data_IF_544605464979
#
_entry.id   IF_544605464979
#
_cell.length_a   1.000
_cell.length_b   1.000
_cell.length_c   1.000
_cell.angle_alpha   90.00
_cell.angle_beta   90.00
_cell.angle_gamma   90.00
#
_symmetry.space_group_name_H-M   'P 1'
#
loop_
_entity.id
_entity.type
_entity.pdbx_description
1 polymer ?
#
# COMPACT_ATOMS: atom_id res chain seq x y z
N UNK A 1 6.18 10.34 12.75
CA UNK A 1 6.72 10.00 14.30
C UNK A 1 7.02 12.04 14.68
N UNK A 2 8.27 12.41 13.55
CA UNK A 2 8.74 13.64 14.15
C UNK A 2 7.93 14.47 14.42
N UNK A 3 6.79 14.72 13.74
CA UNK A 3 5.79 15.82 13.87
C UNK A 3 5.11 15.80 15.22
N UNK A 4 4.72 14.59 15.46
CA UNK A 4 3.75 14.10 16.62
C UNK A 4 4.46 14.23 17.96
N UNK A 5 6.11 13.85 17.61
CA UNK A 5 7.11 13.90 18.68
C UNK A 5 7.07 15.36 19.49
N UNK A 6 7.23 16.21 18.13
CA UNK A 6 8.24 17.84 18.38
C UNK A 6 5.93 18.36 18.85
N UNK A 7 4.84 17.81 18.48
CA UNK A 7 3.28 18.17 18.95
C UNK A 7 3.88 17.95 20.15
N UNK A 8 3.86 16.76 21.01
CA UNK A 8 3.95 16.33 22.17
C UNK A 8 4.73 17.52 22.94
N UNK A 9 6.15 17.64 22.58
CA UNK A 9 7.07 18.98 23.57
C UNK A 9 6.78 19.93 22.99
N UNK A 10 5.26 20.32 22.45
CA UNK A 10 5.30 21.63 22.12
C UNK A 10 5.66 22.63 21.84
N UNK A 11 6.89 21.76 20.43
CA UNK A 11 7.68 21.87 19.83
C UNK A 11 8.59 22.55 20.18
N UNK A 12 9.37 22.32 21.56
CA UNK A 12 10.53 22.14 22.09
C UNK A 12 11.38 21.24 22.13
N UNK A 13 12.60 21.44 21.54
CA UNK A 13 13.76 20.53 21.78
C UNK A 13 13.89 19.94 22.81
N UNK A 14 13.36 18.21 23.17
CA UNK A 14 13.87 17.69 24.31
C UNK A 14 15.48 17.17 23.82
N UNK A 15 15.78 16.65 24.78
CA UNK A 15 17.35 15.94 24.35
C UNK A 15 17.31 14.45 24.61
N UNK A 16 17.74 13.58 23.67
CA UNK A 16 17.49 12.48 24.02
C UNK A 16 17.67 11.57 25.10
N UNK A 17 18.82 12.65 25.78
CA UNK A 17 18.81 11.95 27.52
C UNK A 17 17.87 12.01 28.07
N UNK A 18 17.19 12.60 28.05
CA UNK A 18 15.50 13.15 28.99
C UNK A 18 14.43 11.78 28.58
N UNK A 19 14.89 11.19 27.93
CA UNK A 19 13.54 10.06 27.71
C UNK A 19 14.00 9.01 28.64
N UNK A 20 12.56 8.78 29.51
CA UNK A 20 11.86 8.13 30.21
C UNK A 20 10.81 7.13 30.00
N UNK A 21 10.90 6.08 30.62
CA UNK A 21 9.62 5.37 30.69
C UNK A 21 8.35 6.22 31.03
N UNK A 22 8.43 7.21 32.03
CA UNK A 22 7.79 7.76 32.03
C UNK A 22 7.18 8.76 30.74
N UNK A 23 8.46 9.81 30.41
CA UNK A 23 7.69 10.53 28.94
C UNK A 23 7.30 9.67 27.89
N UNK A 24 7.73 8.17 27.76
CA UNK A 24 6.97 7.81 26.57
C UNK A 24 5.79 7.20 27.06
N UNK A 25 5.59 6.84 28.18
CA UNK A 25 4.03 6.62 28.60
C UNK A 25 3.35 8.12 28.37
N UNK A 26 3.88 8.98 28.32
CA UNK A 26 3.08 10.41 28.34
C UNK A 26 2.95 10.39 26.65
N UNK A 27 3.83 10.56 26.15
CA UNK A 27 3.58 10.16 24.39
C UNK A 27 2.28 9.36 23.88
N UNK A 28 2.46 8.11 24.75
CA UNK A 28 1.76 6.96 23.94
C UNK A 28 -0.02 7.55 24.30
N UNK A 29 -0.18 8.13 25.82
CA UNK A 29 -1.09 8.74 26.17
C UNK A 29 -1.86 9.94 24.82
N UNK A 30 -0.64 10.68 25.07
CA UNK A 30 -0.97 11.51 24.03
C UNK A 30 -1.22 11.34 22.23
N UNK A 31 -0.75 10.15 22.30
CA UNK A 31 -1.10 9.85 20.85
C UNK A 31 -2.81 9.33 20.65
N UNK A 32 -2.95 8.60 22.02
CA UNK A 32 -4.09 8.39 22.39
C UNK A 32 -5.43 8.93 22.48
N UNK A 33 -4.82 10.09 23.41
CA UNK A 33 -6.14 11.29 23.32
C UNK A 33 -6.23 11.60 21.88
N UNK A 34 -5.63 11.64 20.65
CA UNK A 34 -5.82 12.89 19.47
C UNK A 34 -6.48 11.05 18.57
N UNK A 35 -6.92 10.26 18.97
CA UNK A 35 -7.66 9.09 18.02
C UNK A 35 -6.87 8.69 17.34
N UNK A 36 -5.08 8.40 17.76
CA UNK A 36 -4.10 7.23 16.61
C UNK A 36 -4.55 6.03 17.31
N UNK A 37 -4.63 5.13 16.34
CA UNK A 37 -5.14 3.77 16.24
C UNK A 37 -3.70 2.78 17.44
N UNK A 38 -3.94 1.80 17.75
CA UNK A 38 -2.76 0.99 18.38
C UNK A 38 -1.85 1.30 17.69
N UNK A 39 -2.17 0.48 16.12
CA UNK A 39 -0.91 0.59 14.98
C UNK A 39 0.17 1.62 15.16
N UNK A 40 -0.89 2.70 15.29
CA UNK A 40 -0.21 4.05 14.89
C UNK A 40 0.75 4.37 15.86
N UNK A 41 0.36 4.20 16.73
CA UNK A 41 0.84 4.37 18.61
C UNK A 41 2.29 3.61 18.68
N UNK A 42 1.82 1.97 17.53
CA UNK A 42 3.13 1.28 17.89
C UNK A 42 4.67 1.76 16.67
N UNK A 43 3.85 2.55 15.55
CA UNK A 43 4.66 2.72 14.68
C UNK A 43 5.44 3.90 15.10
N UNK A 44 5.18 5.12 15.55
CA UNK A 44 5.44 6.05 16.55
C UNK A 44 6.37 5.54 17.79
N UNK A 45 6.14 4.85 18.24
CA UNK A 45 7.23 4.43 19.51
C UNK A 45 8.51 3.78 18.85
N UNK A 46 8.34 2.77 17.86
CA UNK A 46 9.14 1.96 16.93
C UNK A 46 9.94 3.23 16.32
N UNK A 47 9.37 4.34 15.93
CA UNK A 47 10.41 5.00 15.61
C UNK A 47 11.18 5.63 16.22
N UNK A 48 10.59 6.22 17.14
CA UNK A 48 11.92 6.88 18.85
C UNK A 48 12.60 5.87 19.05
N UNK A 49 11.99 4.89 19.09
CA UNK A 49 13.23 3.54 19.24
C UNK A 49 14.24 3.17 18.99
N UNK A 50 13.90 3.70 17.16
CA UNK A 50 15.07 3.53 16.72
C UNK A 50 16.10 4.31 16.52
N UNK A 51 15.85 5.14 16.69
CA UNK A 51 16.40 6.93 16.60
C UNK A 51 17.12 6.28 18.18
N UNK A 52 16.46 6.26 19.20
CA UNK A 52 17.39 6.14 20.40
C UNK A 52 18.66 4.87 20.19
N UNK A 53 18.24 3.59 19.59
CA UNK A 53 19.22 3.26 19.23
C UNK A 53 20.07 3.39 18.67
N UNK A 54 20.30 4.14 17.76
CA UNK A 54 21.13 4.72 16.80
C UNK A 54 22.26 5.91 17.62
N UNK A 55 21.17 6.86 18.04
CA UNK A 55 22.06 7.62 19.08
C UNK A 55 22.86 6.64 20.49
N UNK A 56 22.44 5.57 20.79
CA UNK A 56 23.51 4.82 21.72
C UNK A 56 24.74 4.16 20.89
N UNK A 57 23.97 3.67 19.75
CA UNK A 57 25.24 2.42 18.96
C UNK A 57 26.82 4.19 18.60
N UNK A 58 26.13 5.56 18.27
CA UNK A 58 27.05 6.50 18.21
C UNK A 58 27.66 7.08 18.94
N UNK A 59 27.53 6.32 20.76
CA UNK A 59 27.66 6.71 21.70
C UNK A 59 27.82 8.16 22.28
N UNK A 60 26.44 8.61 21.72
CA UNK A 60 25.81 9.92 22.23
C UNK A 60 24.95 10.20 23.55
N UNK A 61 24.47 9.10 24.11
CA UNK A 61 24.10 8.70 25.09
C UNK A 61 24.25 6.96 25.49
N UNK A 62 24.03 7.42 26.63
CA UNK A 62 24.27 5.87 27.79
C UNK A 62 23.00 5.06 27.20
N UNK A 63 22.96 3.70 27.09
CA UNK A 63 21.83 2.94 26.70
C UNK A 63 20.81 2.71 28.54
N UNK A 64 19.84 2.73 28.27
CA UNK A 64 19.39 2.60 29.64
C UNK A 64 18.19 1.51 29.15
N UNK A 65 18.29 0.28 30.03
CA UNK A 65 17.66 -0.96 29.96
C UNK A 65 16.30 -0.51 30.31
N UNK A 66 15.20 -1.46 29.66
CA UNK A 66 13.69 -1.20 29.63
C UNK A 66 13.75 -0.40 28.99
N UNK A 67 14.12 0.68 28.80
CA UNK A 67 13.07 1.97 28.62
C UNK A 67 11.76 2.07 27.56
N UNK A 68 11.98 1.16 26.91
CA UNK A 68 10.66 0.95 26.35
C UNK A 68 9.60 -0.03 26.36
N UNK A 69 9.77 -1.11 27.34
CA UNK A 69 8.95 -2.31 28.25
C UNK A 69 7.61 -1.39 28.58
N UNK A 70 7.75 -0.54 28.90
CA UNK A 70 5.72 -0.23 29.35
C UNK A 70 5.27 0.79 28.34
N UNK A 71 5.44 0.27 27.23
CA UNK A 71 4.77 1.12 26.01
C UNK A 71 4.66 0.22 25.00
N UNK A 72 3.20 0.35 24.17
CA UNK A 72 2.94 -0.56 23.49
C UNK A 72 3.59 -0.61 21.94
N UNK A 73 3.96 -1.32 21.61
CA UNK A 73 5.25 -1.83 20.32
C UNK A 73 4.83 -3.10 19.61
N UNK A 74 3.72 -3.58 19.70
CA UNK A 74 2.84 -4.81 19.39
C UNK A 74 2.04 -4.15 17.59
N UNK A 75 1.41 -5.60 17.34
CA UNK A 75 0.85 -5.05 16.29
C UNK A 75 -0.76 -5.83 16.68
N UNK A 76 -1.74 -4.93 16.34
CA UNK A 76 -3.08 -5.63 16.39
C UNK A 76 -3.49 -6.10 14.87
N UNK A 77 -4.21 -6.84 14.83
CA UNK A 77 -5.14 -7.02 13.68
C UNK A 77 -6.55 -6.38 13.46
N UNK A 78 -6.62 -5.39 13.02
CA UNK A 78 -7.51 -4.82 13.21
C UNK A 78 -8.82 -4.58 12.13
N UNK A 79 -8.93 -5.68 11.53
CA UNK A 79 -9.31 -6.09 10.80
C UNK A 79 -9.64 -7.17 9.30
N UNK A 80 -10.50 -8.23 9.20
CA UNK A 80 -10.56 -8.75 7.45
C UNK A 80 -10.15 -7.63 6.28
N UNK A 81 -9.30 -7.66 6.06
CA UNK A 81 -8.82 -6.71 4.87
C UNK A 81 -9.32 -7.36 3.33
N UNK A 82 -9.88 -8.74 3.54
CA UNK A 82 -9.93 -9.59 2.29
C UNK A 82 -11.61 -9.14 1.80
N UNK A 83 -12.12 -9.59 0.70
CA UNK A 83 -13.09 -9.18 0.37
C UNK A 83 -14.27 -10.85 0.35
N UNK A 84 -15.21 -10.44 0.37
CA UNK A 84 -15.76 -12.03 0.46
C UNK A 84 -15.97 -12.57 -0.70
N UNK A 85 -15.80 -13.82 -0.81
CA UNK A 85 -16.02 -14.72 -2.40
C UNK A 85 -16.73 -13.94 -2.99
N UNK A 86 -17.80 -13.52 -2.78
CA UNK A 86 -19.48 -13.22 -3.94
C UNK A 86 -18.65 -11.94 -4.07
N UNK A 87 -18.28 -10.96 -2.88
CA UNK A 87 -17.97 -9.67 -3.70
C UNK A 87 -16.88 -9.58 -5.10
N UNK A 88 -16.20 -10.47 -4.46
CA UNK A 88 -14.77 -10.28 -5.45
C UNK A 88 -15.70 -10.95 -7.07
N UNK A 89 -16.25 -12.15 -6.73
CA UNK A 89 -16.74 -12.74 -7.92
C UNK A 89 -17.85 -11.94 -8.77
N UNK A 90 -18.74 -10.85 -8.19
CA UNK A 90 -19.55 -9.69 -8.81
C UNK A 90 -18.65 -8.73 -9.71
N UNK A 91 -17.42 -8.32 -8.42
CA UNK A 91 -16.70 -7.35 -9.13
C UNK A 91 -16.19 -7.41 -10.53
N UNK A 92 -15.53 -8.92 -10.46
CA UNK A 92 -14.84 -9.73 -12.01
C UNK A 92 -16.06 -9.71 -12.81
N UNK A 93 -17.51 -10.52 -13.05
CA UNK A 93 -17.57 -10.49 -13.67
C UNK A 93 -18.72 -9.26 -14.34
N UNK A 94 -18.70 -8.59 -13.41
CA UNK A 94 -19.18 -7.17 -13.92
C UNK A 94 -18.23 -6.53 -14.58
N UNK A 95 -16.74 -6.39 -15.02
CA UNK A 95 -15.90 -5.72 -15.76
C UNK A 95 -15.77 -6.66 -16.59
N UNK A 96 -15.69 -8.19 -16.88
CA UNK A 96 -15.97 -9.20 -17.96
C UNK A 96 -16.90 -8.56 -18.94
N UNK A 97 -18.33 -8.36 -18.01
CA UNK A 97 -19.39 -7.74 -19.25
C UNK A 97 -19.43 -6.15 -19.36
N UNK A 98 -18.65 -5.79 -18.96
CA UNK A 98 -18.37 -4.07 -19.35
C UNK A 98 -17.28 -4.30 -20.57
N UNK A 99 -16.54 -5.28 -20.39
CA UNK A 99 -15.38 -5.45 -21.64
C UNK A 99 -15.77 -5.72 -23.20
N UNK A 100 -16.99 -6.59 -23.36
CA UNK A 100 -18.08 -7.05 -24.13
C UNK A 100 -18.77 -5.63 -24.90
N UNK A 101 -19.11 -4.64 -24.17
CA UNK A 101 -19.48 -3.49 -24.54
C UNK A 101 -18.93 -2.77 -26.09
N UNK A 102 -17.72 -2.64 -26.05
CA UNK A 102 -17.15 -2.05 -26.99
C UNK A 102 -16.43 -0.62 -26.70
N UNK A 103 -17.25 -0.26 -25.53
CA UNK A 103 -17.06 1.24 -25.30
C UNK A 103 -15.97 1.26 -24.83
N UNK A 104 -15.08 2.52 -24.83
CA UNK A 104 -13.86 3.19 -23.96
C UNK A 104 -14.09 3.54 -22.30
N UNK A 105 -13.60 2.09 -21.52
CA UNK A 105 -13.81 2.49 -20.13
C UNK A 105 -13.74 4.01 -19.27
N UNK A 106 -14.91 4.61 -19.04
CA UNK A 106 -14.81 5.71 -18.27
C UNK A 106 -13.89 5.60 -16.57
N UNK A 107 -13.70 6.72 -16.05
CA UNK A 107 -12.79 6.40 -14.74
C UNK A 107 -13.33 5.19 -13.91
N UNK A 108 -14.65 5.24 -13.10
CA UNK A 108 -14.86 3.72 -12.67
C UNK A 108 -14.68 2.76 -12.92
N UNK A 109 -15.35 2.29 -14.45
CA UNK A 109 -14.59 1.26 -14.59
C UNK A 109 -13.40 1.09 -14.95
N UNK A 110 -12.34 1.94 -15.62
CA UNK A 110 -11.06 1.69 -15.23
C UNK A 110 -10.46 1.20 -13.93
N UNK A 111 -11.01 2.25 -12.98
CA UNK A 111 -10.75 1.55 -11.25
C UNK A 111 -11.15 0.36 -11.40
N UNK A 112 -11.79 -0.02 -11.44
CA UNK A 112 -12.34 -1.63 -11.32
C UNK A 112 -11.93 -2.55 -12.20
N UNK A 113 -11.59 -2.16 -13.45
CA UNK A 113 -10.50 -3.35 -14.19
C UNK A 113 -8.93 -3.28 -13.26
N UNK A 114 -8.51 -2.25 -12.86
CA UNK A 114 -7.32 -2.00 -12.51
C UNK A 114 -7.33 -2.81 -11.35
N UNK A 115 -8.47 -2.84 -10.19
CA UNK A 115 -8.49 -3.45 -8.87
C UNK A 115 -8.68 -4.93 -9.56
N UNK A 116 -9.58 -5.55 -10.19
CA UNK A 116 -9.90 -6.67 -10.70
C UNK A 116 -8.33 -7.17 -11.05
N UNK A 117 -7.57 -6.44 -12.57
CA UNK A 117 -6.39 -6.90 -12.78
C UNK A 117 -5.16 -7.21 -11.79
N UNK A 118 -5.36 -6.64 -10.29
CA UNK A 118 -4.46 -6.75 -9.31
C UNK A 118 -4.65 -8.17 -8.72
N UNK A 119 -6.42 -8.23 -8.17
CA UNK A 119 -6.83 -9.94 -7.93
C UNK A 119 -6.33 -11.18 -8.83
N UNK A 120 -6.03 -10.85 -10.07
CA UNK A 120 -5.98 -11.49 -11.05
C UNK A 120 -4.07 -12.37 -11.29
N UNK A 121 -3.55 -10.84 -10.97
CA UNK A 121 -1.76 -11.16 -10.96
C UNK A 121 -1.61 -11.83 -9.79
N UNK A 122 -2.46 -12.25 -9.26
CA UNK A 122 -2.01 -12.81 -8.13
C UNK A 122 -1.93 -11.82 -6.50
N UNK A 123 -2.63 -10.97 -6.61
CA UNK A 123 -2.61 -10.29 -5.40
C UNK A 123 -1.61 -9.18 -5.75
N UNK A 124 -1.13 -8.90 -7.35
CA UNK A 124 0.04 -7.73 -7.31
C UNK A 124 -0.01 -6.25 -5.97
N UNK A 125 1.24 -6.09 -5.61
CA UNK A 125 0.92 -4.94 -4.89
C UNK A 125 0.86 -3.49 -6.03
N UNK A 126 0.21 -2.39 -5.41
CA UNK A 126 0.17 -1.42 -6.72
C UNK A 126 1.41 -0.78 -6.73
N UNK A 127 2.50 -0.98 -5.62
CA UNK A 127 3.50 -0.65 -6.35
C UNK A 127 4.65 -1.15 -7.57
N UNK A 128 4.35 -2.59 -7.52
CA UNK A 128 4.74 -3.63 -8.14
C UNK A 128 3.71 -3.25 -9.62
N UNK A 129 2.82 -3.24 -9.65
CA UNK A 129 1.66 -2.75 -10.98
C UNK A 129 1.82 -1.38 -11.33
N UNK A 130 2.61 -0.33 -10.89
CA UNK A 130 3.16 1.21 -10.80
C UNK A 130 4.24 0.79 -12.02
N UNK A 131 5.23 -0.03 -11.73
CA UNK A 131 6.25 0.17 -12.11
C UNK A 131 6.75 -1.03 -13.26
N UNK A 132 5.62 -2.30 -13.77
CA UNK A 132 5.69 -2.99 -14.44
C UNK A 132 6.20 -2.21 -16.25
N UNK A 133 7.21 -2.82 -16.91
CA UNK A 133 7.81 -2.34 -18.19
C UNK A 133 6.53 -3.06 -19.23
N UNK A 134 6.59 -2.53 -20.24
CA UNK A 134 5.99 -3.11 -21.45
C UNK A 134 6.98 -4.69 -22.04
N UNK A 135 8.37 -4.49 -21.55
CA UNK A 135 9.00 -6.00 -21.57
C UNK A 135 8.86 -6.75 -20.64
N UNK A 136 8.56 -6.74 -19.48
CA UNK A 136 8.08 -7.79 -18.60
C UNK A 136 6.89 -8.67 -18.55
N UNK A 137 6.07 -8.34 -20.09
CA UNK A 137 5.04 -9.09 -20.36
C UNK A 137 5.12 -9.56 -22.06
N UNK A 138 5.22 -10.92 -22.04
CA UNK A 138 5.80 -11.45 -23.09
C UNK A 138 4.68 -12.36 -23.21
N UNK A 139 4.11 -12.23 -24.42
CA UNK A 139 2.51 -12.90 -24.50
C UNK A 139 1.63 -13.16 -23.68
N UNK A 140 1.76 -13.85 -23.27
CA UNK A 140 0.76 -13.97 -21.59
C UNK A 140 1.03 -14.77 -20.74
N UNK A 141 2.58 -14.08 -20.69
CA UNK A 141 3.61 -14.38 -19.09
C UNK A 141 3.95 -13.27 -19.09
N UNK A 142 3.96 -13.04 -17.51
CA UNK A 142 4.34 -11.38 -16.98
C UNK A 142 5.55 -11.93 -15.61
N UNK A 143 6.59 -11.72 -16.02
CA UNK A 143 7.76 -11.52 -15.26
C UNK A 143 8.26 -10.61 -14.76
N UNK A 144 8.15 -10.59 -13.08
CA UNK A 144 8.59 -9.27 -12.60
C UNK A 144 9.76 -9.59 -10.93
N UNK A 145 10.05 -8.37 -10.72
CA UNK A 145 10.68 -8.61 -9.34
C UNK A 145 10.10 -7.91 -8.88
N UNK A 146 10.14 -8.29 -7.36
CA UNK A 146 8.96 -7.96 -6.21
C UNK A 146 9.84 -6.57 -6.01
N UNK A 147 9.31 -5.49 -5.81
CA UNK A 147 10.14 -4.09 -5.40
C UNK A 147 10.41 -4.26 -3.83
N UNK A 148 9.67 -4.59 -3.10
CA UNK A 148 9.94 -5.03 -1.76
C UNK A 148 11.10 -5.79 -1.04
N UNK A 149 11.26 -7.11 -1.80
CA UNK A 149 11.80 -8.45 -1.64
C UNK A 149 13.24 -8.60 -2.86
N UNK A 150 13.09 -8.15 -3.72
CA UNK A 150 14.01 -8.51 -5.27
C UNK A 150 13.53 -9.84 -5.64
N UNK A 151 12.20 -10.77 -5.08
CA UNK A 151 11.80 -12.03 -5.71
C UNK A 151 10.94 -11.42 -6.54
N UNK A 152 12.35 -12.64 -7.41
CA UNK A 152 11.21 -12.79 -8.81
C UNK A 152 10.04 -13.76 -9.05
N UNK A 153 8.93 -13.04 -9.93
CA UNK A 153 7.52 -13.89 -10.02
C UNK A 153 7.44 -13.81 -11.31
N UNK A 154 6.53 -14.99 -11.63
CA UNK A 154 6.06 -15.25 -13.07
C UNK A 154 4.68 -15.56 -12.97
N UNK A 155 3.80 -14.85 -13.41
CA UNK A 155 2.48 -15.31 -13.93
C UNK A 155 1.62 -15.00 -15.46
N UNK A 156 1.07 -16.42 -15.23
CA UNK A 156 0.39 -16.39 -16.83
C UNK A 156 -1.11 -15.97 -16.47
N UNK A 157 -1.43 -15.20 -17.45
CA UNK A 157 -2.51 -14.53 -17.79
C UNK A 157 -3.42 -15.28 -18.05
N UNK A 158 -4.73 -14.89 -18.02
CA UNK A 158 -5.83 -15.75 -18.39
C UNK A 158 -6.40 -14.95 -19.75
N UNK A 159 -7.14 -15.37 -20.61
CA UNK A 159 -7.70 -14.21 -21.90
C UNK A 159 -8.01 -12.96 -21.33
N UNK A 160 -8.87 -13.01 -20.52
CA UNK A 160 -9.85 -12.11 -19.97
C UNK A 160 -8.44 -11.01 -19.00
N UNK A 161 -7.68 -11.56 -18.53
CA UNK A 161 -6.89 -10.85 -17.69
C UNK A 161 -6.16 -9.84 -19.18
N UNK A 162 -5.48 -10.58 -19.97
CA UNK A 162 -5.26 -10.18 -21.12
C UNK A 162 -5.50 -8.92 -22.15
N UNK A 163 -7.10 -9.46 -21.97
CA UNK A 163 -7.76 -8.02 -22.61
C UNK A 163 -8.10 -6.90 -21.58
N UNK A 164 -7.84 -6.89 -20.56
CA UNK A 164 -7.65 -5.97 -19.43
C UNK A 164 -6.55 -5.49 -19.36
N UNK A 165 -5.80 -6.27 -19.80
CA UNK A 165 -4.36 -4.90 -19.84
C UNK A 165 -3.95 -4.57 -21.02
N UNK A 166 -4.76 -4.95 -22.77
CA UNK A 166 -4.84 -4.04 -23.56
C UNK A 166 -5.53 -2.97 -23.65
N UNK A 167 -6.59 -2.83 -22.81
CA UNK A 167 -7.52 -1.34 -22.46
C UNK A 167 -6.89 -0.80 -21.71
N UNK A 168 -6.10 -1.25 -20.51
CA UNK A 168 -5.44 0.51 -19.76
C UNK A 168 -3.83 0.55 -19.37
N UNK A 169 -3.65 -0.30 -20.85
CA UNK A 169 -1.78 -0.38 -21.26
C UNK A 169 -1.93 1.19 -21.75
N UNK A 170 -0.48 1.03 -21.07
CA UNK A 170 0.01 2.52 -22.05
C UNK A 170 0.40 2.67 -23.29
N UNK A 171 -0.77 3.56 -24.38
CA UNK A 171 -0.83 4.04 -25.37
C UNK A 171 0.81 4.91 -25.75
N UNK A 172 1.59 5.18 -25.06
CA UNK A 172 2.59 5.98 -25.48
C UNK A 172 3.96 5.25 -25.71
N UNK A 173 4.71 4.88 -26.92
CA UNK A 173 5.25 4.00 -27.54
C UNK A 173 6.64 4.11 -26.90
N UNK A 174 6.67 5.97 -26.39
CA UNK A 174 8.27 6.11 -25.91
C UNK A 174 8.77 5.93 -24.75
N UNK A 175 6.89 5.58 -23.69
CA UNK A 175 6.88 5.33 -22.28
C UNK A 175 7.66 3.58 -21.83
N UNK A 176 8.60 3.36 -21.72
CA UNK A 176 8.91 1.55 -21.06
C UNK A 176 7.90 1.12 -20.07
N UNK A 177 7.10 1.77 -19.27
CA UNK A 177 5.75 1.39 -18.47
C UNK A 177 5.01 0.74 -19.06
N UNK A 178 4.08 -0.11 -18.32
CA UNK A 178 2.94 -1.38 -19.47
C UNK A 178 1.82 0.03 -18.75
N UNK A 179 1.74 0.43 -18.14
CA UNK A 179 0.67 0.96 -17.75
C UNK A 179 0.83 2.60 -17.24
N UNK A 180 -0.17 3.40 -17.65
CA UNK A 180 -0.13 5.02 -17.52
C UNK A 180 -0.10 5.62 -16.04
N UNK A 181 0.81 5.15 -15.52
CA UNK A 181 0.80 5.42 -13.91
C UNK A 181 2.02 6.34 -13.87
N UNK A 182 3.65 5.64 -13.92
CA UNK A 182 4.61 6.57 -14.01
C UNK A 182 4.71 7.32 -15.49
N UNK A 183 5.78 7.91 -15.50
CA UNK A 183 5.94 9.14 -16.76
C UNK A 183 7.65 9.08 -16.64
N UNK A 184 8.23 9.94 -15.20
CA UNK A 184 9.95 9.77 -14.87
C UNK A 184 10.43 8.47 -14.91
N UNK A 185 11.33 8.37 -15.30
CA UNK A 185 12.62 7.69 -15.05
C UNK A 185 12.40 6.83 -13.83
N UNK A 186 12.76 5.69 -13.91
CA UNK A 186 12.27 4.55 -12.62
C UNK A 186 13.90 5.07 -11.96
N UNK A 187 13.74 4.89 -10.56
CA UNK A 187 14.87 5.01 -9.95
C UNK A 187 15.06 7.00 -9.51
N UNK A 188 14.06 7.34 -10.17
CA UNK A 188 13.87 8.85 -9.84
C UNK A 188 13.25 9.39 -8.80
N UNK A 189 13.45 10.53 -8.09
CA UNK A 189 12.06 10.99 -6.99
C UNK A 189 11.06 11.27 -7.62
N UNK A 190 11.16 11.67 -9.25
CA UNK A 190 9.94 12.04 -10.05
C UNK A 190 8.81 10.90 -9.82
N UNK A 191 9.52 10.06 -9.93
CA UNK A 191 8.75 8.33 -10.66
C UNK A 191 8.13 8.39 -9.14
N UNK A 192 9.33 8.39 -7.80
CA UNK A 192 8.58 8.16 -6.49
C UNK A 192 7.11 9.04 -5.92
N UNK A 193 7.36 10.68 -6.23
CA UNK A 193 6.82 11.02 -6.03
C UNK A 193 5.35 11.11 -7.06
N UNK A 194 4.93 10.61 -8.20
CA UNK A 194 4.20 10.07 -9.07
C UNK A 194 3.40 9.01 -8.90
N UNK A 195 4.28 7.53 -8.50
CA UNK A 195 3.73 6.84 -7.62
C UNK A 195 3.13 6.58 -6.52
N UNK A 196 3.52 7.90 -5.34
CA UNK A 196 3.07 8.36 -4.22
C UNK A 196 1.71 8.78 -4.57
N UNK A 197 1.42 10.22 -5.31
CA UNK A 197 0.21 10.75 -5.88
C UNK A 197 -0.64 10.07 -6.91
N UNK A 198 -0.13 8.52 -7.52
CA UNK A 198 -1.43 7.76 -8.02
C UNK A 198 -1.53 6.33 -7.12
N UNK A 199 -0.79 6.32 -6.18
CA UNK A 199 -1.23 6.09 -5.31
C UNK A 199 -2.63 6.03 -4.43
N UNK A 200 -2.23 7.31 -3.69
CA UNK A 200 -3.42 8.08 -3.25
C UNK A 200 -4.77 8.33 -4.02
N UNK A 201 -4.58 8.48 -5.21
CA UNK A 201 -5.80 9.05 -6.19
C UNK A 201 -6.48 7.67 -6.55
N UNK A 202 -5.50 6.50 -6.58
CA UNK A 202 -6.54 5.27 -7.24
C UNK A 202 -7.44 4.46 -5.91
N UNK A 203 -6.63 5.03 -4.32
CA UNK A 203 -7.36 4.88 -3.09
C UNK A 203 -8.11 5.71 -2.77
N UNK A 204 -8.39 7.12 -3.71
CA UNK A 204 -9.95 7.32 -3.43
C UNK A 204 -10.71 6.70 -4.50
N UNK A 205 -10.57 6.68 -5.81
CA UNK A 205 -11.57 6.26 -6.85
C UNK A 205 -11.86 5.09 -6.32
N UNK A 206 -11.28 3.74 -5.70
CA UNK A 206 -11.72 2.41 -4.84
C UNK A 206 -12.87 3.10 -3.88
N UNK A 207 -12.56 4.30 -3.06
CA UNK A 207 -13.56 4.33 -2.09
C UNK A 207 -14.85 4.99 -2.91
N UNK A 208 -14.54 5.84 -3.62
CA UNK A 208 -16.16 6.03 -4.53
C UNK A 208 -16.68 5.18 -5.26
N UNK A 209 -15.94 4.40 -5.82
CA UNK A 209 -16.22 2.92 -6.26
C UNK A 209 -17.18 1.83 -5.57
N UNK A 210 -16.47 1.49 -4.63
CA UNK A 210 -17.34 0.95 -3.41
C UNK A 210 -18.65 1.85 -2.61
N UNK A 211 -18.82 3.13 -2.57
CA UNK A 211 -20.25 3.65 -2.75
C UNK A 211 -20.97 3.47 -3.67
N UNK A 212 -20.51 3.02 -4.96
CA UNK A 212 -21.58 3.17 -6.18
C UNK A 212 -22.03 1.66 -6.07
N UNK A 213 -20.89 0.68 -5.95
CA UNK A 213 -21.28 -0.54 -5.88
C UNK A 213 -22.01 -0.87 -4.28
N UNK A 214 -22.37 -0.16 -3.66
CA UNK A 214 -23.00 -0.64 -2.19
C UNK A 214 -22.62 -1.78 -1.47
N UNK A 215 -20.77 -1.73 -2.07
CA UNK A 215 -20.03 -2.97 -0.82
C UNK A 215 -20.15 -2.37 0.56
N UNK A 216 -20.24 -2.96 1.03
CA UNK A 216 -19.97 -3.12 2.86
C UNK A 216 -18.39 -3.12 3.20
N UNK A 217 -17.70 -4.07 2.60
CA UNK A 217 -16.21 -4.09 2.33
C UNK A 217 -15.42 -3.15 1.68
N UNK A 218 -14.21 -2.36 2.53
CA UNK A 218 -13.38 -1.46 2.12
C UNK A 218 -12.81 -2.24 0.83
N UNK A 219 -12.78 -1.29 -0.22
CA UNK A 219 -11.98 -1.65 -1.66
C UNK A 219 -10.33 -0.46 -1.20
N UNK A 220 -9.23 -1.11 -1.68
CA UNK A 220 -8.55 -0.07 -1.25
C UNK A 220 -7.50 -1.55 -2.20
N UNK A 221 -6.24 -0.90 -2.39
CA UNK A 221 -5.16 -1.41 -2.80
C UNK A 221 -4.82 -2.93 -2.80
N UNK A 222 -4.94 -2.87 -0.89
CA UNK A 222 -4.35 -4.06 -0.22
C UNK A 222 -5.60 -4.97 -0.43
N UNK A 223 -6.95 -4.98 -0.43
CA UNK A 223 -7.72 -5.61 -0.21
C UNK A 223 -7.74 -6.42 -1.25
N UNK A 224 -7.53 -6.17 -2.59
CA UNK A 224 -7.16 -7.17 -3.46
C UNK A 224 -5.76 -8.30 -3.60
N UNK A 225 -4.79 -7.96 -2.43
CA UNK A 225 -3.89 -8.74 -2.26
C UNK A 225 -4.23 -9.57 -1.36
N UNK A 226 -5.11 -8.80 -0.25
CA UNK A 226 -5.29 -9.90 0.84
C UNK A 226 -6.52 -11.18 0.15
N UNK A 227 -7.74 -10.48 -0.52
CA UNK A 227 -8.55 -11.10 -1.02
C UNK A 227 -7.77 -12.73 -1.77
N UNK A 228 -7.00 -12.45 -2.65
CA UNK A 228 -6.24 -13.35 -3.20
C UNK A 228 -5.49 -14.63 -2.41
N UNK A 229 -4.66 -14.13 -1.41
CA UNK A 229 -3.83 -14.28 -0.40
C UNK A 229 -4.82 -15.57 0.60
N UNK A 230 -5.91 -14.99 1.21
CA UNK A 230 -6.72 -15.56 1.63
C UNK A 230 -7.35 -16.88 0.59
N UNK A 231 -7.64 -16.50 -0.24
CA UNK A 231 -8.53 -17.37 -1.22
C UNK A 231 -7.62 -18.99 -1.76
N UNK A 232 -6.18 -18.33 -2.06
CA UNK A 232 -5.44 -19.41 -2.24
C UNK A 232 -5.11 -19.91 -1.16
N UNK A 233 -5.49 -20.06 0.07
CA UNK A 233 -4.85 -20.85 1.19
C UNK A 233 -5.99 -21.54 1.80
N UNK A 234 -7.15 -21.69 0.84
CA UNK A 234 -8.29 -22.53 1.23
C UNK A 234 -7.86 -23.61 0.08
#
# INVERSE_FOLDING_TARGET
AVNAFSAFTKWQPMPMRKLSPTVLKRFENFLRQRNCSWNTVSTYIKTVRSVYHRAVDRKYIRYVPRLFEHVYTGTRADRKKALEASDISSLVRETERSLQGGTLPNTQQRTRIFFVLMFMLRGIPFVDLAYLHKRDLQGNILSYRRRKTGRALTVSLTPEAMQMVRIIANKDKDSPYLFPILQSEEGSEAAYREYQSALRAFNQRLAVLRQCLGMQSALSTYAARHTWATMVSH
#
